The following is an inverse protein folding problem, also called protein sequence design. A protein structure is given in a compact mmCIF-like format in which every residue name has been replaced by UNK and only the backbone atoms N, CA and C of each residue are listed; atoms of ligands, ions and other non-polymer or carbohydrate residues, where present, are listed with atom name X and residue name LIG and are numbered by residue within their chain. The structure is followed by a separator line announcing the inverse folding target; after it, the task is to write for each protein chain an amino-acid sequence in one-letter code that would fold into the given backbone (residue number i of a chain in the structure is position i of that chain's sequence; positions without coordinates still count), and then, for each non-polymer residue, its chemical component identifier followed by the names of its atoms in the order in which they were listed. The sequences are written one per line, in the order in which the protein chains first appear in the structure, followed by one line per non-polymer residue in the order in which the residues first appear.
data_IF_023626845080
#
_entry.id   IF_023626845080
#
_cell.length_a   1.000
_cell.length_b   1.000
_cell.length_c   1.000
_cell.angle_alpha   90.00
_cell.angle_beta   90.00
_cell.angle_gamma   90.00
#
_symmetry.space_group_name_H-M   'P 1'
#
loop_
_entity.id
_entity.type
_entity.pdbx_description
1 polymer ?
#
# COMPACT_ATOMS: atom_id res chain seq x y z
N UNK A 1 -1.41 -42.02 14.90
CA UNK A 1 -1.97 -40.87 14.39
C UNK A 1 -3.48 -40.99 14.91
N UNK A 2 -3.60 -39.63 15.56
CA UNK A 2 -5.36 -39.07 15.41
C UNK A 2 -5.81 -38.68 14.04
N UNK A 3 -7.13 -38.44 14.46
CA UNK A 3 -8.55 -38.46 13.32
C UNK A 3 -7.96 -37.03 13.01
N UNK A 4 -7.55 -35.99 13.33
CA UNK A 4 -7.12 -34.75 13.43
C UNK A 4 -5.87 -34.72 12.60
N UNK A 5 -4.76 -35.46 12.91
CA UNK A 5 -3.64 -35.38 12.09
C UNK A 5 -3.65 -35.81 10.91
N UNK A 6 -4.50 -36.71 10.45
CA UNK A 6 -5.18 -37.25 9.10
C UNK A 6 -6.18 -36.53 8.14
N UNK A 7 -6.52 -35.13 9.17
CA UNK A 7 -7.49 -34.29 8.42
C UNK A 7 -6.42 -33.28 8.08
N UNK A 8 -5.74 -32.80 8.98
CA UNK A 8 -4.58 -32.19 8.60
C UNK A 8 -3.48 -32.20 7.56
N UNK A 9 -2.94 -33.52 7.29
CA UNK A 9 -2.35 -33.98 6.00
C UNK A 9 -3.36 -34.07 4.71
N UNK A 10 -4.50 -34.13 4.84
CA UNK A 10 -5.33 -34.43 3.72
C UNK A 10 -6.02 -32.58 3.02
N UNK A 11 -5.85 -31.72 4.05
CA UNK A 11 -5.77 -30.13 3.82
C UNK A 11 -4.83 -29.73 3.14
N UNK A 12 -4.32 -30.46 1.78
CA UNK A 12 -3.20 -29.20 1.06
C UNK A 12 -4.40 -28.12 0.09
N UNK A 13 -4.48 -27.18 1.10
CA UNK A 13 -4.66 -26.46 0.25
C UNK A 13 -3.96 -25.67 -0.91
N UNK A 14 -3.96 -26.17 -1.83
CA UNK A 14 -3.00 -25.82 -3.45
C UNK A 14 -3.19 -24.45 -3.50
N UNK A 15 -3.09 -23.38 -2.90
CA UNK A 15 -2.79 -22.30 -3.37
C UNK A 15 -1.59 -22.35 -4.74
N UNK A 16 -2.94 -21.99 -5.99
CA UNK A 16 -2.37 -21.79 -6.87
C UNK A 16 -1.79 -20.23 -6.68
N UNK A 17 -0.06 -20.67 -6.72
CA UNK A 17 0.80 -19.63 -6.58
C UNK A 17 0.37 -17.98 -7.65
N UNK A 18 0.19 -18.79 -8.75
CA UNK A 18 -0.15 -17.61 -9.75
C UNK A 18 -1.45 -16.58 -9.36
N UNK A 19 -2.37 -16.76 -8.32
CA UNK A 19 -3.46 -16.03 -7.87
C UNK A 19 -3.29 -15.10 -6.86
N UNK A 20 -2.43 -15.29 -6.49
CA UNK A 20 -2.18 -14.32 -5.14
C UNK A 20 -1.33 -12.89 -5.51
N UNK A 21 -2.22 -11.91 -5.07
CA UNK A 21 -1.91 -10.49 -5.65
C UNK A 21 -1.11 -10.12 -4.47
N UNK A 22 0.11 -9.25 -4.60
CA UNK A 22 1.07 -8.78 -3.87
C UNK A 22 1.26 -7.87 -4.22
N UNK A 23 1.27 -7.05 -2.85
CA UNK A 23 0.85 -5.13 -2.84
C UNK A 23 2.46 -4.94 -2.10
N UNK A 24 2.83 -3.93 -2.24
CA UNK A 24 4.05 -3.18 -1.38
C UNK A 24 3.25 -1.45 -1.32
N UNK A 25 3.23 -1.31 -0.02
CA UNK A 25 3.17 0.15 0.15
C UNK A 25 3.99 0.73 0.61
N UNK A 26 4.54 1.49 -0.34
CA UNK A 26 5.34 2.34 0.26
C UNK A 26 4.92 3.78 0.17
N UNK A 27 6.02 4.87 0.76
CA UNK A 27 5.73 6.15 1.16
C UNK A 27 5.81 6.58 -0.53
N UNK A 28 6.99 6.39 -0.91
CA UNK A 28 6.91 6.74 -2.73
C UNK A 28 6.52 6.58 -3.93
N UNK A 29 6.52 4.98 -3.55
CA UNK A 29 5.97 4.12 -4.91
C UNK A 29 4.72 3.08 -3.84
N UNK A 30 3.74 3.08 -4.60
CA UNK A 30 3.13 1.31 -4.66
C UNK A 30 3.85 0.49 -5.90
N UNK A 31 3.92 -0.88 -5.51
CA UNK A 31 3.93 -2.16 -6.27
C UNK A 31 3.19 -2.78 -6.08
N UNK A 32 2.61 -3.28 -6.79
CA UNK A 32 2.00 -4.70 -7.57
C UNK A 32 1.81 -5.72 -8.31
N UNK A 33 1.83 -6.80 -8.20
CA UNK A 33 1.92 -7.78 -9.05
C UNK A 33 1.22 -9.57 -8.73
N UNK A 34 1.83 -10.38 -8.96
CA UNK A 34 1.74 -11.70 -8.86
C UNK A 34 2.65 -12.16 -8.21
N UNK A 35 2.71 -12.90 -7.73
CA UNK A 35 3.36 -14.27 -6.81
C UNK A 35 3.80 -15.08 -7.60
N UNK A 36 5.37 -15.47 -7.54
CA UNK A 36 5.68 -16.25 -8.54
C UNK A 36 6.06 -15.14 -9.72
N UNK A 37 6.21 -14.39 -9.69
CA UNK A 37 6.46 -13.60 -10.79
C UNK A 37 7.78 -12.35 -10.53
N UNK A 38 8.96 -12.13 -11.27
CA UNK A 38 10.38 -12.08 -11.15
C UNK A 38 10.12 -10.51 -10.79
N UNK A 39 9.22 -9.70 -11.66
CA UNK A 39 9.15 -8.19 -11.24
C UNK A 39 7.84 -7.68 -11.13
N UNK A 40 7.53 -6.40 -10.43
CA UNK A 40 5.94 -6.22 -10.13
C UNK A 40 5.58 -5.74 -11.92
N UNK A 41 3.96 -5.94 -11.62
CA UNK A 41 3.30 -5.47 -13.29
C UNK A 41 3.10 -4.22 -12.80
N UNK A 42 3.15 -3.21 -12.13
CA UNK A 42 2.73 -1.76 -11.71
C UNK A 42 3.34 -1.61 -10.58
N UNK A 43 4.40 -0.22 -11.07
CA UNK A 43 4.87 0.67 -9.79
C UNK A 43 4.33 2.17 -10.13
N UNK A 44 3.65 2.77 -8.91
CA UNK A 44 2.89 3.80 -9.46
C UNK A 44 3.57 4.74 -8.44
N UNK A 45 3.89 6.02 -8.68
CA UNK A 45 3.77 7.08 -7.47
C UNK A 45 2.50 6.64 -6.40
N UNK A 46 2.91 6.97 -5.25
CA UNK A 46 1.96 7.01 -3.96
C UNK A 46 1.05 8.48 -3.69
N UNK A 47 0.61 9.07 -4.99
CA UNK A 47 -0.01 10.39 -4.88
C UNK A 47 -1.61 10.22 -5.36
N UNK A 48 -2.64 11.28 -5.36
CA UNK A 48 -3.54 11.60 -5.62
C UNK A 48 -3.22 13.24 -6.64
N UNK A 49 -4.09 13.49 -7.34
CA UNK A 49 -4.10 14.50 -7.54
C UNK A 49 -5.31 14.90 -7.77
N UNK A 50 -6.42 16.02 -7.18
CA UNK A 50 -7.18 16.38 -7.21
C UNK A 50 -7.25 18.04 -7.30
N UNK A 51 -8.47 18.30 -8.69
CA UNK A 51 -9.01 19.55 -8.85
C UNK A 51 -10.61 20.06 -8.72
N UNK A 52 -10.17 20.84 -8.08
CA UNK A 52 -11.62 21.41 -8.09
C UNK A 52 -12.35 21.84 -9.46
N UNK A 53 -13.34 21.50 -10.01
CA UNK A 53 -14.32 21.75 -11.24
C UNK A 53 -15.37 22.52 -10.50
N UNK A 54 -15.69 23.79 -10.67
CA UNK A 54 -16.58 24.90 -10.70
C UNK A 54 -17.64 24.28 -11.63
N UNK A 55 -18.83 23.42 -11.43
CA UNK A 55 -19.94 23.38 -12.81
C UNK A 55 -20.92 24.64 -12.37
N UNK A 56 -20.82 25.15 -13.55
CA UNK A 56 -21.79 26.02 -13.34
C UNK A 56 -23.14 25.52 -13.51
N UNK A 57 -23.96 24.81 -12.61
CA UNK A 57 -25.24 24.90 -13.37
C UNK A 57 -25.93 25.34 -13.51
N UNK A 58 -25.82 25.57 -14.94
CA UNK A 58 -27.36 26.68 -15.61
C UNK A 58 -28.66 25.97 -15.55
N UNK A 59 -28.84 25.40 -14.78
CA UNK A 59 -30.21 24.89 -14.88
C UNK A 59 -31.20 24.92 -13.11
N UNK A 60 -30.87 26.26 -12.71
CA UNK A 60 -31.67 26.31 -11.49
C UNK A 60 -32.11 27.67 -11.13
N UNK A 61 -33.31 28.11 -10.78
CA UNK A 61 -34.04 29.52 -10.24
C UNK A 61 -32.92 29.95 -9.11
N UNK A 62 -32.98 31.70 -9.02
CA UNK A 62 -32.36 32.00 -7.95
C UNK A 62 -32.83 31.75 -6.10
N UNK A 63 -32.21 30.65 -5.75
CA UNK A 63 -32.23 30.81 -3.99
C UNK A 63 -32.11 29.49 -3.66
N UNK A 64 -30.66 29.42 -2.76
CA UNK A 64 -30.63 28.10 -1.89
C UNK A 64 -30.18 26.87 -2.81
N UNK A 65 -28.87 26.86 -3.61
CA UNK A 65 -28.16 25.40 -3.41
C UNK A 65 -26.37 25.88 -3.77
N UNK A 66 -25.85 25.65 -2.81
CA UNK A 66 -24.51 25.58 -2.55
C UNK A 66 -24.24 24.71 -3.51
N UNK A 67 -22.66 25.23 -4.51
CA UNK A 67 -22.25 24.66 -5.41
C UNK A 67 -21.77 23.11 -5.14
N UNK A 68 -22.49 22.53 -5.76
CA UNK A 68 -21.97 20.85 -6.24
C UNK A 68 -20.39 21.23 -6.44
N UNK A 69 -19.63 21.07 -5.33
CA UNK A 69 -17.92 21.00 -5.73
C UNK A 69 -18.02 19.27 -6.40
N UNK A 70 -17.44 19.12 -7.39
CA UNK A 70 -16.90 18.41 -8.37
C UNK A 70 -15.27 18.47 -8.49
N UNK A 71 -14.96 17.20 -7.78
CA UNK A 71 -13.44 16.89 -7.73
C UNK A 71 -13.19 15.72 -9.03
N UNK A 72 -12.01 16.80 -9.54
CA UNK A 72 -11.36 15.63 -10.65
C UNK A 72 -9.82 15.12 -10.06
N UNK A 73 -10.06 13.47 -10.19
CA UNK A 73 -8.99 13.04 -9.28
C UNK A 73 -8.18 12.14 -10.40
N UNK A 74 -6.92 12.69 -10.11
CA UNK A 74 -5.71 12.09 -11.15
C UNK A 74 -4.87 10.86 -10.40
N UNK A 75 -4.47 9.93 -10.19
CA UNK A 75 -3.73 8.83 -9.49
C UNK A 75 -2.18 8.25 -10.01
N UNK A 76 -1.17 8.15 -9.11
CA UNK A 76 0.17 7.73 -9.94
C UNK A 76 0.88 8.82 -10.47
N UNK A 77 1.31 8.21 -11.80
CA UNK A 77 1.90 8.72 -13.04
C UNK A 77 1.04 9.93 -13.68
N UNK A 78 -0.40 9.81 -13.68
CA UNK A 78 -1.37 10.74 -14.18
C UNK A 78 -1.51 11.77 -13.41
N UNK A 79 -1.70 11.59 -11.83
CA UNK A 79 -1.21 13.04 -11.02
C UNK A 79 -0.16 13.64 -11.15
N UNK A 80 1.27 12.43 -11.14
CA UNK A 80 2.30 13.64 -11.36
C UNK A 80 2.63 14.58 -12.35
N UNK A 81 2.10 13.88 -13.85
CA UNK A 81 2.00 14.19 -14.73
C UNK A 81 1.46 15.83 -14.82
N UNK A 82 0.33 15.67 -14.36
CA UNK A 82 -0.75 17.42 -13.89
C UNK A 82 -0.30 17.74 -12.74
N UNK A 83 0.36 17.50 -12.22
CA UNK A 83 0.62 18.20 -10.81
C UNK A 83 0.87 19.85 -10.67
N UNK A 84 1.24 20.01 -12.35
CA UNK A 84 0.95 22.16 -12.18
C UNK A 84 -0.58 22.27 -12.20
N UNK A 85 -1.57 21.38 -12.44
CA UNK A 85 -3.20 21.79 -12.33
C UNK A 85 -3.77 21.64 -11.14
N UNK A 86 -3.27 20.58 -10.31
CA UNK A 86 -3.94 19.49 -9.21
C UNK A 86 -2.95 19.63 -8.05
N UNK A 87 -3.94 19.76 -7.10
CA UNK A 87 -3.34 19.57 -5.93
C UNK A 87 -3.29 18.56 -5.51
N UNK A 88 -1.65 17.91 -5.19
CA UNK A 88 -1.54 16.56 -4.86
C UNK A 88 -1.13 16.00 -3.25
N UNK A 89 -1.63 14.94 -3.23
CA UNK A 89 -1.99 14.39 -1.86
C UNK A 89 -1.61 13.47 -1.64
N UNK A 90 -0.52 13.20 -0.69
CA UNK A 90 0.17 11.96 -0.42
C UNK A 90 -0.36 11.45 0.58
N UNK A 91 -1.04 9.72 0.64
CA UNK A 91 -1.80 9.50 1.48
C UNK A 91 -1.04 8.17 2.41
N UNK A 92 0.15 8.20 1.83
CA UNK A 92 1.35 7.26 3.03
C UNK A 92 2.43 7.91 3.27
N UNK A 93 2.74 8.57 4.58
CA UNK A 93 4.29 9.51 4.81
C UNK A 93 4.69 8.67 6.12
N UNK A 94 6.23 8.77 5.59
CA UNK A 94 7.37 8.15 6.62
C UNK A 94 6.58 6.34 6.87
N UNK A 95 5.98 5.84 5.86
CA UNK A 95 5.58 4.45 6.41
C UNK A 95 4.00 4.31 6.98
N UNK A 96 3.44 5.37 7.11
CA UNK A 96 2.29 5.34 7.98
C UNK A 96 0.80 5.76 7.34
N UNK A 97 -0.22 5.01 7.18
CA UNK A 97 -1.23 5.70 6.16
C UNK A 97 -1.99 7.13 6.94
N UNK A 98 -1.89 8.03 6.36
CA UNK A 98 -2.77 9.36 6.68
C UNK A 98 -3.83 9.96 6.52
N UNK A 99 -4.10 9.39 5.35
CA UNK A 99 -5.32 9.06 5.27
C UNK A 99 -6.41 8.30 4.17
N UNK A 100 -6.97 7.62 5.25
CA UNK A 100 -7.56 6.33 4.82
C UNK A 100 -8.30 6.39 3.50
N UNK A 101 -9.12 7.59 3.42
CA UNK A 101 -10.10 7.37 2.53
C UNK A 101 -9.77 7.41 0.50
N UNK A 102 -8.45 8.21 0.98
CA UNK A 102 -7.51 8.86 -0.24
C UNK A 102 -6.68 7.23 -0.65
N UNK A 103 -6.15 6.79 0.89
CA UNK A 103 -5.68 5.88 0.36
C UNK A 103 -6.34 4.55 -0.66
N UNK A 104 -7.79 4.43 -0.10
CA UNK A 104 -8.53 3.22 -0.15
C UNK A 104 -8.78 3.53 -2.09
N UNK A 105 -8.88 4.74 -2.17
CA UNK A 105 -9.39 5.37 -3.57
C UNK A 105 -7.90 4.89 -4.30
N UNK A 106 -6.90 5.17 -4.14
CA UNK A 106 -6.09 4.74 -4.70
C UNK A 106 -5.84 3.08 -5.14
N UNK A 107 -5.83 2.46 -3.76
CA UNK A 107 -6.04 0.36 -3.70
C UNK A 107 -6.97 0.08 -4.90
N UNK A 108 -8.44 1.38 -5.51
CA UNK A 108 -9.42 0.83 -6.33
C UNK A 108 -8.83 0.85 -7.42
N UNK A 109 -7.76 2.17 -7.89
CA UNK A 109 -7.46 2.64 -8.91
C UNK A 109 -5.93 1.23 -9.59
N UNK A 110 -5.51 0.54 -8.35
CA UNK A 110 -4.77 -0.44 -7.96
C UNK A 110 -5.02 -1.76 -8.40
N UNK A 111 -5.98 -1.78 -8.05
CA UNK A 111 -7.25 -3.31 -8.19
C UNK A 111 -7.58 -3.20 -9.92
N UNK A 112 -8.53 -1.61 -9.97
CA UNK A 112 -9.43 -2.02 -11.22
C UNK A 112 -8.81 -1.36 -12.19
N UNK A 113 -7.71 -0.69 -12.49
CA UNK A 113 -6.96 0.24 -13.80
C UNK A 113 -5.57 -0.37 -13.94
N UNK A 114 -4.96 -0.84 -12.99
CA UNK A 114 -3.64 -0.83 -13.55
C UNK A 114 -3.58 -2.54 -13.11
N UNK A 115 -4.06 -3.30 -12.56
CA UNK A 115 -4.13 -4.98 -12.31
C UNK A 115 -5.34 -5.39 -13.29
N UNK A 116 -6.15 -4.75 -13.36
CA UNK A 116 -7.81 -4.99 -14.47
C UNK A 116 -8.19 -6.31 -13.29
N UNK A 117 -8.23 -6.34 -12.08
CA UNK A 117 -8.66 -7.33 -11.22
C UNK A 117 -10.18 -7.22 -10.90
N UNK A 118 -10.62 -8.43 -10.42
CA UNK A 118 -12.09 -7.97 -9.30
C UNK A 118 -11.58 -8.16 -8.22
N UNK A 119 -11.54 -7.33 -7.04
CA UNK A 119 -10.69 -7.65 -5.89
C UNK A 119 -11.39 -8.51 -5.07
N UNK A 120 -12.94 -9.03 -5.26
CA UNK A 120 -13.56 -9.75 -4.66
C UNK A 120 -13.48 -11.12 -4.74
N UNK A 121 -12.24 -11.46 -5.68
CA UNK A 121 -11.84 -12.60 -5.97
C UNK A 121 -10.87 -13.10 -5.77
N UNK A 122 -10.16 -11.87 -5.55
CA UNK A 122 -8.46 -12.11 -5.10
C UNK A 122 -8.03 -12.59 -3.53
N UNK A 123 -6.77 -13.46 -3.41
CA UNK A 123 -6.28 -13.34 -2.71
C UNK A 123 -4.89 -12.83 -2.56
N UNK A 124 -4.73 -11.64 -1.39
CA UNK A 124 -4.02 -10.68 -1.06
C UNK A 124 -3.04 -10.46 0.21
N UNK A 125 -1.48 -10.08 -0.25
CA UNK A 125 -0.67 -10.07 0.21
C UNK A 125 -0.31 -8.65 0.66
N UNK A 126 0.05 -8.29 1.76
CA UNK A 126 0.30 -6.64 1.39
C UNK A 126 1.16 -6.50 3.07
N UNK A 127 2.52 -5.92 2.03
CA UNK A 127 3.42 -5.13 3.16
C UNK A 127 3.30 -4.72 4.71
N UNK A 128 3.55 -4.67 5.15
CA UNK A 128 3.26 -3.94 6.61
C UNK A 128 4.70 -3.23 7.32
N UNK A 129 4.49 -1.95 7.41
CA UNK A 129 5.55 -1.46 7.56
C UNK A 129 5.95 -1.38 9.13
N UNK A 130 7.11 -2.19 9.39
CA UNK A 130 7.69 -1.92 11.08
C UNK A 130 6.81 -1.34 11.98
N UNK A 131 6.79 0.34 11.56
CA UNK A 131 6.28 0.75 12.30
C UNK A 131 4.76 1.19 12.46
N UNK A 132 3.76 0.56 12.08
CA UNK A 132 2.31 0.62 12.02
C UNK A 132 1.79 0.11 13.45
N UNK A 133 1.17 1.01 13.64
CA UNK A 133 0.19 0.27 14.92
C UNK A 133 -0.54 -0.95 14.40
N UNK A 134 -1.87 -1.84 15.62
CA UNK A 134 -2.81 -2.41 15.58
C UNK A 134 -3.59 -1.60 14.90
N UNK A 135 -3.94 -0.73 15.44
CA UNK A 135 -5.41 -0.10 14.72
C UNK A 135 -5.54 -0.13 13.55
N UNK A 136 -4.02 0.59 12.79
CA UNK A 136 -3.82 0.93 11.46
C UNK A 136 -4.26 -0.34 10.87
N UNK A 137 -3.29 -1.73 11.42
CA UNK A 137 -3.85 -2.78 10.98
C UNK A 137 -4.74 -3.07 11.09
N UNK A 138 -5.99 -3.14 11.56
CA UNK A 138 -6.66 -3.57 12.28
C UNK A 138 -7.89 -2.54 11.11
N UNK A 139 -7.43 -1.18 10.81
CA UNK A 139 -8.54 -0.67 9.50
C UNK A 139 -8.28 -1.03 7.84
N UNK A 140 -7.16 -1.14 8.19
CA UNK A 140 -6.35 -2.00 6.58
C UNK A 140 -7.23 -3.10 6.46
N UNK A 141 -7.43 -4.45 7.43
CA UNK A 141 -7.79 -5.59 7.44
C UNK A 141 -9.17 -5.35 7.05
N UNK A 142 -10.21 -4.35 7.56
CA UNK A 142 -11.58 -3.77 7.56
C UNK A 142 -11.53 -3.44 6.48
N UNK A 143 -10.72 -2.45 5.95
CA UNK A 143 -10.71 -1.78 4.04
C UNK A 143 -10.80 -3.38 3.18
N UNK A 144 -9.76 -4.36 3.33
CA UNK A 144 -9.59 -5.28 2.69
C UNK A 144 -10.96 -6.19 2.60
N UNK A 145 -11.75 -6.85 3.55
CA UNK A 145 -12.33 -7.62 3.87
C UNK A 145 -14.18 -6.70 3.70
N UNK A 146 -14.23 -5.87 4.29
CA UNK A 146 -15.56 -4.91 4.07
C UNK A 146 -15.83 -4.05 2.85
N UNK A 147 -14.81 -3.55 2.48
CA UNK A 147 -14.77 -2.57 1.27
C UNK A 147 -14.84 -3.41 0.04
N UNK A 148 -13.45 -3.97 -0.48
CA UNK A 148 -12.78 -4.87 -1.31
C UNK A 148 -13.53 -6.24 -1.31
N UNK A 149 -13.92 -6.85 -0.65
CA UNK A 149 -14.20 -8.20 -0.08
C UNK A 149 -13.74 -9.19 -0.47
N UNK A 150 -11.89 -8.89 -0.31
CA UNK A 150 -11.22 -10.33 -0.69
C UNK A 150 -11.75 -11.51 -0.08
N UNK A 151 -11.25 -12.11 -0.61
CA UNK A 151 -11.03 -13.74 -0.55
C UNK A 151 -10.31 -14.01 0.69
N UNK A 152 -9.20 -13.80 0.55
CA UNK A 152 -8.13 -13.83 2.03
C UNK A 152 -6.90 -12.77 1.67
N UNK A 153 -6.30 -12.15 2.96
CA UNK A 153 -5.73 -11.29 3.12
C UNK A 153 -4.66 -11.44 4.18
N UNK A 154 -3.55 -11.53 3.84
CA UNK A 154 -2.12 -11.33 4.72
C UNK A 154 -1.51 -10.47 4.66
N UNK A 155 -1.50 -10.03 5.68
CA UNK A 155 -0.18 -8.63 6.28
C UNK A 155 1.23 -9.26 6.92
N UNK A 156 1.83 -8.75 5.98
CA UNK A 156 3.64 -9.69 6.22
C UNK A 156 4.46 -8.12 6.51
N UNK A 157 5.29 -8.12 7.75
CA UNK A 157 6.59 -7.04 7.82
C UNK A 157 7.56 -7.21 6.82
N UNK A 158 7.83 -5.81 6.12
CA UNK A 158 8.63 -5.88 4.87
C UNK A 158 10.08 -6.36 5.53
N UNK A 159 10.67 -6.50 6.36
CA UNK A 159 12.28 -7.25 6.83
C UNK A 159 11.83 -8.45 6.93
N UNK A 160 11.07 -8.96 6.94
CA UNK A 160 10.64 -10.12 7.04
C UNK A 160 10.74 -11.08 5.61
N UNK A 161 10.00 -10.53 4.55
CA UNK A 161 9.91 -10.23 3.51
C UNK A 161 11.39 -10.34 2.94
N UNK A 162 11.97 -9.07 3.05
CA UNK A 162 13.81 -8.89 2.27
C UNK A 162 14.60 -9.97 3.29
N UNK A 163 14.21 -10.50 4.31
CA UNK A 163 15.02 -12.13 5.21
C UNK A 163 14.73 -12.84 3.61
N UNK A 164 13.54 -13.36 3.52
CA UNK A 164 12.92 -14.49 3.15
C UNK A 164 13.87 -14.68 1.42
N UNK A 165 13.47 -12.99 0.78
CA UNK A 165 13.79 -13.19 -0.55
C UNK A 165 15.20 -13.57 -0.61
N UNK A 166 16.07 -13.42 0.31
CA UNK A 166 17.56 -13.63 0.46
C UNK A 166 17.95 -14.97 0.99
N UNK A 167 16.83 -15.92 0.96
CA UNK A 167 17.23 -17.59 1.29
C UNK A 167 17.10 -17.61 2.42
N UNK A 168 17.05 -16.77 3.63
CA UNK A 168 17.66 -16.60 5.34
C UNK A 168 16.41 -16.06 5.98
N UNK A 169 15.92 -16.49 7.51
CA UNK A 169 15.13 -16.40 8.25
C UNK A 169 15.58 -15.59 9.70
N UNK A 170 17.24 -15.59 9.86
CA UNK A 170 17.68 -15.12 10.76
C UNK A 170 18.86 -13.59 10.41
N UNK A 171 18.70 -12.29 10.57
CA UNK A 171 19.72 -11.44 10.70
C UNK A 171 19.11 -9.68 11.19
N UNK A 172 19.89 -9.20 10.32
CA UNK A 172 19.24 -7.69 11.02
C UNK A 172 19.82 -7.42 9.65
N UNK A 173 18.03 -6.22 8.87
CA UNK A 173 17.85 -5.68 8.19
C UNK A 173 17.66 -4.55 8.24
N UNK A 174 18.23 -3.74 7.40
CA UNK A 174 18.53 -2.13 7.23
C UNK A 174 17.87 -1.50 5.61
N UNK A 175 16.68 -1.19 6.00
CA UNK A 175 16.03 -0.45 5.05
C UNK A 175 15.93 1.01 4.74
N UNK A 176 16.43 1.96 3.89
CA UNK A 176 16.21 2.67 3.53
C UNK A 176 15.17 3.59 2.42
N UNK A 177 13.69 3.18 2.90
CA UNK A 177 13.02 4.19 1.63
C UNK A 177 12.53 5.74 1.18
N UNK A 178 11.87 5.95 0.95
CA UNK A 178 11.23 7.36 0.40
C UNK A 178 10.97 8.16 1.77
N UNK A 179 10.29 7.76 2.81
CA UNK A 179 9.62 8.38 3.69
C UNK A 179 10.70 8.13 5.04
N UNK A 180 11.38 6.66 5.12
CA UNK A 180 11.32 6.09 6.82
C UNK A 180 12.83 5.37 5.97
N UNK A 181 13.71 5.24 7.51
CA UNK A 181 14.89 4.80 7.14
C UNK A 181 14.55 3.54 8.59
N UNK A 182 14.73 2.19 8.67
CA UNK A 182 14.87 1.59 9.87
C UNK A 182 15.43 0.40 9.75
N UNK A 183 16.28 -0.51 10.75
CA UNK A 183 16.76 -1.69 11.26
C UNK A 183 15.51 -2.59 11.68
N UNK A 184 15.77 -3.89 11.57
CA UNK A 184 14.73 -4.64 11.78
C UNK A 184 15.61 -5.69 12.23
N UNK A 185 15.77 -6.27 13.67
CA UNK A 185 16.24 -7.72 13.77
C UNK A 185 15.22 -9.05 13.65
N UNK A 186 15.80 -9.97 12.80
CA UNK A 186 14.56 -10.67 12.30
C UNK A 186 15.44 -12.01 13.17
N UNK A 187 14.79 -12.86 14.25
CA UNK A 187 15.26 -14.41 14.35
C UNK A 187 14.31 -15.39 14.13
N UNK A 188 14.41 -16.40 13.14
CA UNK A 188 13.35 -17.68 12.87
C UNK A 188 12.28 -17.04 12.07
N UNK A 189 12.57 -15.79 11.16
CA UNK A 189 11.38 -15.36 10.51
C UNK A 189 10.45 -14.17 10.99
N UNK A 190 11.00 -14.29 12.63
CA UNK A 190 10.35 -13.06 13.69
C UNK A 190 10.86 -12.26 13.41
N UNK A 191 9.98 -10.61 13.59
CA UNK A 191 10.78 -9.46 13.91
C UNK A 191 10.96 -8.97 15.44
N UNK A 192 11.81 -8.44 15.60
CA UNK A 192 11.49 -8.14 17.09
C UNK A 192 11.40 -6.99 17.52
N UNK A 193 10.34 -6.56 18.23
CA UNK A 193 9.63 -5.18 17.60
C UNK A 193 10.40 -4.24 18.58
N UNK A 194 10.89 -4.72 20.20
CA UNK A 194 10.92 -4.06 20.70
C UNK A 194 13.10 -3.70 20.47
N UNK A 195 13.76 -3.94 19.23
CA UNK A 195 15.10 -4.15 19.34
C UNK A 195 15.30 -3.45 18.08
N UNK A 196 13.60 -2.73 16.94
CA UNK A 196 13.62 -2.05 15.80
C UNK A 196 14.48 -0.61 15.69
N UNK A 197 15.10 -0.39 15.06
CA UNK A 197 15.37 1.03 15.01
C UNK A 197 15.10 1.89 14.20
N UNK A 198 14.64 3.23 14.00
CA UNK A 198 14.51 4.00 12.91
C UNK A 198 15.10 5.39 12.98
N UNK A 199 15.12 6.07 11.92
CA UNK A 199 15.19 7.27 11.90
C UNK A 199 14.49 8.33 10.68
N UNK A 200 14.36 8.93 10.95
CA UNK A 200 13.09 10.11 10.08
C UNK A 200 14.10 10.91 9.00
N UNK A 201 15.06 10.09 8.45
CA UNK A 201 16.50 10.89 7.44
C UNK A 201 16.03 9.62 6.46
N UNK A 202 15.74 9.80 5.24
CA UNK A 202 15.18 8.91 3.80
C UNK A 202 14.91 9.46 2.56
N UNK A 203 14.60 8.80 1.27
CA UNK A 203 15.18 9.39 0.36
C UNK A 203 14.42 10.79 0.36
N UNK A 204 13.16 10.80 0.68
CA UNK A 204 12.43 12.45 0.66
C UNK A 204 13.64 13.41 1.05
N UNK A 205 13.68 13.39 2.26
CA UNK A 205 14.52 14.32 2.92
C UNK A 205 15.83 14.40 1.99
N UNK A 206 16.60 13.55 1.48
CA UNK A 206 18.15 13.88 0.98
C UNK A 206 17.54 14.61 -0.24
N UNK A 207 16.76 14.42 -1.33
CA UNK A 207 15.88 14.90 -2.08
C UNK A 207 15.53 16.83 -1.93
N UNK A 208 14.89 16.75 -0.30
CA UNK A 208 14.81 17.99 -0.11
C UNK A 208 15.87 18.91 0.10
N UNK A 209 16.97 18.25 0.86
CA UNK A 209 18.44 18.66 1.08
C UNK A 209 18.87 19.17 -0.13
N UNK A 210 18.79 18.48 -1.23
CA UNK A 210 19.37 19.03 -2.49
C UNK A 210 18.81 20.13 -3.16
N UNK A 211 17.40 20.51 -3.05
CA UNK A 211 17.12 21.03 -3.45
C UNK A 211 16.84 22.30 -2.78
N UNK A 212 17.45 22.30 -1.41
CA UNK A 212 17.50 23.38 -0.67
C UNK A 212 18.82 23.94 -0.83
N UNK A 213 20.05 23.45 -1.54
CA UNK A 213 21.56 23.78 -1.93
C UNK A 213 21.34 24.43 -3.66
N UNK A 214 20.81 24.22 -4.23
CA UNK A 214 20.39 24.91 -5.70
C UNK A 214 19.86 26.39 -6.03
#
# INVERSE_FOLDING_TARGET
MSAIQKRLSNMEVRFDESEVIVIDMGSGFIKAGYSGEDLPRVVIPTIIGERENTQEDNSTQPGDSKPNKVFSKKFGNEAYAHRSDHDLHYPIRRGIVKDWTRMTELLEYVFETELQVNANQATVLMTDCPMSNKDDKHHLAQIMFEHFKVKSFALQNTAVLSMFSNGTTTGLVAESGEGVTYTVPVFEGYALPHAMQTMEVAGQEVTNKMISQL
#
